data_IF_220679420440
#
_entry.id   IF_220679420440
#
_cell.length_a   1.000
_cell.length_b   1.000
_cell.length_c   1.000
_cell.angle_alpha   90.00
_cell.angle_beta   90.00
_cell.angle_gamma   90.00
#
_symmetry.space_group_name_H-M   'P 1'
#
loop_
_entity.id
_entity.type
_entity.pdbx_description
1 polymer ?
#
# COMPACT_ATOMS: atom_id res chain seq x y z
N UNK A 1 22.76 16.23 2.51
CA UNK A 1 21.29 16.63 1.93
C UNK A 1 21.11 16.23 0.66
N UNK A 2 20.08 15.73 -0.06
CA UNK A 2 19.59 15.19 -1.57
C UNK A 2 20.05 15.67 -2.34
N UNK A 3 20.56 14.97 -3.43
CA UNK A 3 20.30 16.10 -4.72
C UNK A 3 18.67 16.63 -5.15
N UNK A 4 18.57 17.31 -5.88
CA UNK A 4 17.26 17.34 -6.83
C UNK A 4 16.90 16.17 -7.53
N UNK A 5 17.43 15.72 -8.18
CA UNK A 5 16.94 14.17 -8.83
C UNK A 5 17.11 13.07 -8.14
N UNK A 6 17.53 13.38 -7.15
CA UNK A 6 17.46 12.15 -5.98
C UNK A 6 15.90 12.30 -5.14
N UNK A 7 15.78 13.24 -4.79
CA UNK A 7 14.07 14.10 -3.99
C UNK A 7 13.27 13.51 -5.17
N UNK A 8 13.01 14.06 -6.40
CA UNK A 8 12.00 13.21 -7.71
C UNK A 8 11.95 11.99 -7.29
N UNK A 9 12.81 11.09 -7.63
CA UNK A 9 13.01 9.79 -7.16
C UNK A 9 12.42 9.13 -6.44
N UNK A 10 12.30 9.41 -5.21
CA UNK A 10 12.14 9.42 -3.78
C UNK A 10 10.01 9.47 -4.04
N UNK A 11 9.59 10.54 -4.13
CA UNK A 11 8.32 10.56 -4.39
C UNK A 11 7.73 9.35 -5.45
N UNK A 12 7.96 8.94 -6.45
CA UNK A 12 7.89 8.18 -7.53
C UNK A 12 7.69 6.78 -6.50
N UNK A 13 8.87 6.27 -5.73
CA UNK A 13 9.39 5.51 -5.10
C UNK A 13 8.15 5.49 -3.75
N UNK A 14 7.99 6.14 -3.16
CA UNK A 14 6.80 6.31 -2.11
C UNK A 14 5.22 6.27 -2.75
N UNK A 15 5.20 6.75 -4.13
CA UNK A 15 3.84 6.23 -4.30
C UNK A 15 3.47 4.84 -4.56
N UNK A 16 4.97 4.30 -5.33
CA UNK A 16 4.76 2.78 -5.53
C UNK A 16 4.60 2.03 -4.59
N UNK A 17 5.63 2.09 -3.64
CA UNK A 17 5.67 1.35 -2.25
C UNK A 17 4.13 1.55 -1.50
N UNK A 18 3.38 2.57 -1.61
CA UNK A 18 1.92 2.64 -1.04
C UNK A 18 1.49 1.87 -1.48
N UNK A 19 1.06 2.32 -2.81
CA UNK A 19 -0.25 1.41 -3.40
C UNK A 19 0.36 -0.39 -4.07
N UNK A 20 1.60 -0.72 -3.79
CA UNK A 20 1.74 -2.35 -3.64
C UNK A 20 1.78 -2.90 -2.07
N UNK A 21 2.20 -1.98 -1.73
CA UNK A 21 2.29 -2.75 0.13
C UNK A 21 0.80 -2.69 0.59
N UNK A 22 -0.02 -1.49 -0.18
CA UNK A 22 -1.44 -1.33 0.49
C UNK A 22 -2.13 -2.64 -0.05
N UNK A 23 -2.34 -2.91 -1.58
CA UNK A 23 -2.85 -4.23 -2.40
C UNK A 23 -2.24 -5.41 -1.72
N UNK A 24 -0.87 -5.59 -1.33
CA UNK A 24 -0.54 -6.85 -1.09
C UNK A 24 -1.22 -6.92 0.37
N UNK A 25 -1.00 -6.22 1.43
CA UNK A 25 -1.56 -6.20 2.57
C UNK A 25 -3.75 -6.48 2.47
N UNK A 26 -3.74 -5.94 1.84
CA UNK A 26 -5.33 -6.22 1.91
C UNK A 26 -5.57 -7.95 0.84
N UNK A 27 -5.03 -8.21 -0.04
CA UNK A 27 -5.32 -9.13 -0.66
C UNK A 27 -5.05 -10.53 0.08
N UNK A 28 -3.88 -10.46 1.20
CA UNK A 28 -3.14 -11.41 2.19
C UNK A 28 -4.45 -11.16 3.37
N UNK A 29 -4.80 -10.48 3.39
CA UNK A 29 -5.84 -10.25 4.68
C UNK A 29 -7.21 -11.08 4.18
N UNK A 30 -7.75 -11.17 2.75
CA UNK A 30 -9.12 -11.61 2.49
C UNK A 30 -9.56 -13.06 2.68
N UNK A 31 -8.46 -13.76 3.53
CA UNK A 31 -8.59 -15.17 3.87
C UNK A 31 -9.19 -15.19 5.27
N UNK A 32 -10.24 -15.54 5.25
CA UNK A 32 -11.19 -15.92 6.60
C UNK A 32 -10.03 -16.62 7.78
N UNK A 33 -10.32 -15.88 9.24
CA UNK A 33 -9.43 -16.20 10.57
C UNK A 33 -9.69 -17.37 10.59
N UNK A 34 -8.80 -19.13 9.88
CA UNK A 34 -8.58 -20.27 10.40
C UNK A 34 -8.18 -19.98 11.97
N UNK A 35 -8.73 -19.50 13.30
CA UNK A 35 -8.42 -19.84 14.85
C UNK A 35 -7.47 -21.10 14.38
N UNK A 36 -6.56 -21.52 13.64
CA UNK A 36 -5.73 -22.77 14.10
C UNK A 36 -4.22 -21.74 13.96
N UNK A 37 -3.65 -21.41 15.54
CA UNK A 37 -2.47 -20.81 15.48
C UNK A 37 -1.41 -21.35 14.70
N UNK A 38 -0.57 -20.78 13.58
CA UNK A 38 0.54 -20.59 12.89
C UNK A 38 0.70 -19.22 12.60
N UNK A 39 0.29 -18.05 13.32
CA UNK A 39 0.92 -16.92 12.55
C UNK A 39 2.30 -16.46 12.20
N UNK A 40 2.63 -16.50 11.12
CA UNK A 40 4.20 -16.78 10.71
C UNK A 40 4.29 -15.20 11.44
N UNK A 41 5.17 -15.36 11.95
CA UNK A 41 5.29 -13.98 12.98
C UNK A 41 6.79 -13.45 11.82
N UNK A 42 6.12 -12.09 11.53
CA UNK A 42 6.93 -11.28 10.58
C UNK A 42 8.55 -10.58 11.40
N UNK A 43 9.52 -10.62 11.66
CA UNK A 43 10.20 -9.72 12.54
C UNK A 43 10.13 -8.25 12.57
N UNK A 44 9.90 -7.21 13.72
CA UNK A 44 9.70 -6.11 13.58
C UNK A 44 10.99 -5.40 13.26
N UNK A 45 11.91 -5.14 12.05
CA UNK A 45 12.47 -4.31 11.40
C UNK A 45 11.93 -2.79 11.75
N UNK A 46 10.62 -2.86 11.49
CA UNK A 46 10.58 -1.17 11.67
C UNK A 46 10.76 -0.65 13.31
N UNK A 47 10.49 -1.49 14.72
CA UNK A 47 10.39 -1.15 15.96
C UNK A 47 12.14 -0.59 16.15
N UNK A 48 12.90 -1.95 15.82
CA UNK A 48 14.65 -1.53 15.58
C UNK A 48 15.09 -0.03 15.05
N UNK A 49 14.33 0.27 13.82
CA UNK A 49 14.81 1.44 13.46
C UNK A 49 14.27 2.79 13.66
N UNK A 50 13.12 2.57 14.32
CA UNK A 50 12.33 3.26 15.35
C UNK A 50 12.89 3.87 16.86
N UNK A 51 13.77 2.71 17.30
CA UNK A 51 14.21 2.67 18.63
C UNK A 51 15.74 3.08 18.36
N UNK A 52 16.57 3.14 17.10
CA UNK A 52 17.65 4.06 16.97
C UNK A 52 17.32 4.88 16.51
N UNK A 53 16.53 5.64 15.97
CA UNK A 53 15.92 7.16 15.43
C UNK A 53 15.57 7.86 16.62
N UNK A 54 14.86 7.22 17.63
CA UNK A 54 14.35 7.85 18.82
C UNK A 54 15.87 8.16 19.50
N UNK A 55 16.63 7.45 19.61
CA UNK A 55 17.72 7.58 20.52
C UNK A 55 18.54 8.89 19.76
N UNK A 56 18.31 8.47 18.12
CA UNK A 56 19.07 9.57 17.89
C UNK A 56 18.91 11.48 17.89
N UNK A 57 17.54 11.21 17.91
CA UNK A 57 16.82 12.23 18.10
C UNK A 57 16.84 12.78 19.80
N UNK A 58 16.79 11.87 20.79
CA UNK A 58 17.07 11.97 22.00
C UNK A 58 18.49 12.86 22.37
N UNK A 59 19.39 12.26 21.81
CA UNK A 59 20.57 12.02 21.89
C UNK A 59 21.08 13.86 21.37
N UNK A 60 20.36 14.07 20.12
CA UNK A 60 20.24 15.69 20.10
C UNK A 60 19.93 16.61 20.62
N UNK A 61 18.55 16.26 21.17
CA UNK A 61 18.21 17.28 22.38
C UNK A 61 19.23 17.34 23.42
N UNK A 62 19.81 16.22 23.91
CA UNK A 62 20.78 16.28 25.60
C UNK A 62 21.90 17.41 24.91
N UNK A 63 22.44 17.02 23.24
CA UNK A 63 23.45 18.40 23.20
C UNK A 63 23.21 19.24 22.99
N UNK A 64 21.39 19.54 22.68
CA UNK A 64 21.19 20.50 22.28
C UNK A 64 21.09 21.88 23.41
N UNK A 65 20.87 21.06 24.55
CA UNK A 65 20.13 21.49 26.25
C UNK A 65 21.08 21.34 26.79
N UNK A 66 22.33 20.82 26.34
CA UNK A 66 23.83 21.42 27.62
C UNK A 66 24.25 22.51 26.67
N UNK A 67 23.54 23.27 28.29
CA UNK A 67 24.49 24.53 28.41
C UNK A 67 26.03 25.43 29.07
N UNK A 68 26.85 23.77 29.00
CA UNK A 68 28.09 24.16 29.26
C UNK A 68 29.02 23.64 28.19
N UNK A 69 28.72 23.03 26.73
CA UNK A 69 29.32 23.29 25.49
C UNK A 69 28.90 24.51 24.30
N UNK A 70 29.68 25.17 24.09
CA UNK A 70 29.82 26.10 22.85
C UNK A 70 29.56 25.58 21.98
N UNK A 71 28.83 26.45 20.95
CA UNK A 71 28.09 26.06 19.78
C UNK A 71 29.29 25.00 18.63
N UNK A 72 30.45 25.06 18.63
CA UNK A 72 31.38 24.60 18.11
C UNK A 72 31.78 23.26 18.59
N UNK A 73 31.82 22.93 19.90
CA UNK A 73 31.61 21.51 20.71
C UNK A 73 30.44 20.83 20.36
N UNK A 74 28.95 21.41 20.36
CA UNK A 74 28.39 21.03 19.90
C UNK A 74 27.94 20.26 18.13
N UNK A 75 28.28 20.96 17.78
CA UNK A 75 28.31 20.75 16.72
C UNK A 75 29.70 19.28 16.26
N UNK A 76 30.33 19.74 16.64
CA UNK A 76 31.94 18.79 16.23
C UNK A 76 30.62 17.18 16.97
N UNK A 77 30.61 17.16 18.00
CA UNK A 77 29.85 16.00 18.70
C UNK A 77 28.72 15.39 17.91
N UNK A 78 27.92 16.39 17.37
CA UNK A 78 26.73 15.78 16.46
C UNK A 78 27.38 15.15 15.10
N UNK A 79 28.27 16.06 14.86
CA UNK A 79 29.13 15.60 13.40
C UNK A 79 30.28 14.09 13.44
N UNK A 80 30.53 14.04 14.88
CA UNK A 80 31.09 12.37 15.57
C UNK A 80 30.06 11.39 15.30
N UNK A 81 29.09 11.55 15.86
CA UNK A 81 28.05 10.92 16.08
C UNK A 81 27.62 10.40 14.34
N UNK A 82 27.44 11.39 13.36
CA UNK A 82 27.26 11.03 12.16
C UNK A 82 28.27 10.46 11.91
N UNK A 83 29.13 10.34 11.81
CA UNK A 83 30.53 9.49 11.29
C UNK A 83 30.27 7.95 11.94
N UNK A 84 30.08 8.33 13.09
CA UNK A 84 30.30 6.69 14.06
C UNK A 84 28.64 5.85 13.55
N UNK A 85 27.77 6.86 12.99
CA UNK A 85 26.60 5.72 12.68
C UNK A 85 27.23 4.88 11.26
N UNK A 86 28.18 4.55 10.65
CA UNK A 86 28.41 4.26 9.45
C UNK A 86 28.37 3.22 9.18
N UNK A 87 27.09 2.48 9.45
CA UNK A 87 26.14 1.12 8.79
C UNK A 87 25.58 1.33 8.24
N UNK A 88 25.63 1.87 6.79
CA UNK A 88 24.04 1.91 6.02
C UNK A 88 24.33 0.77 5.47
N UNK A 89 23.48 0.12 5.81
CA UNK A 89 22.89 -1.58 5.29
C UNK A 89 21.58 -1.60 4.19
N UNK A 90 21.70 -0.08 3.70
CA UNK A 90 20.47 0.10 2.39
C UNK A 90 20.97 -0.28 1.37
N UNK A 91 20.45 -0.92 0.52
CA UNK A 91 20.94 -2.10 -0.71
C UNK A 91 20.98 -0.58 -2.28
N UNK A 92 19.87 0.68 -1.89
CA UNK A 92 19.82 1.70 -2.79
C UNK A 92 19.38 2.58 -2.10
N UNK A 93 19.31 3.65 -2.83
CA UNK A 93 19.25 4.91 -2.11
C UNK A 93 17.99 5.12 -1.98
N UNK A 94 16.98 4.67 -2.71
CA UNK A 94 15.49 4.73 -2.57
C UNK A 94 14.95 3.84 -1.05
N UNK A 95 16.20 3.22 -0.29
CA UNK A 95 15.47 2.77 1.02
C UNK A 95 15.53 3.76 1.84
N UNK A 96 14.57 4.45 1.82
CA UNK A 96 14.43 5.25 2.90
C UNK A 96 13.56 5.57 4.02
N UNK A 97 13.44 3.98 4.46
CA UNK A 97 13.09 3.64 6.05
C UNK A 97 14.48 3.85 6.86
N UNK A 98 15.86 3.32 5.83
CA UNK A 98 16.66 3.23 6.90
C UNK A 98 17.95 4.53 6.78
N UNK A 99 17.62 5.40 5.69
CA UNK A 99 18.03 6.83 6.34
C UNK A 99 17.62 8.01 7.00
N UNK A 100 15.78 7.28 7.58
CA UNK A 100 15.48 8.18 8.94
C UNK A 100 16.12 8.95 9.87
N UNK A 101 17.46 8.36 10.39
CA UNK A 101 17.78 8.16 11.41
C UNK A 101 19.29 9.70 10.98
N UNK A 102 19.17 9.41 9.99
CA UNK A 102 20.38 10.41 9.02
C UNK A 102 19.52 11.56 9.04
N UNK A 103 18.33 11.91 8.33
CA UNK A 103 17.19 12.76 8.68
C UNK A 103 17.18 13.73 9.62
N UNK A 104 16.78 12.56 10.56
CA UNK A 104 16.55 13.24 11.97
C UNK A 104 17.83 14.00 12.94
N UNK A 105 19.12 13.12 12.60
CA UNK A 105 20.89 14.01 12.50
C UNK A 105 20.76 15.00 11.97
N UNK A 106 20.22 15.49 10.64
CA UNK A 106 20.74 16.19 9.64
C UNK A 106 19.56 17.59 10.35
N UNK A 107 18.42 17.47 10.46
CA UNK A 107 17.89 18.48 10.85
C UNK A 107 18.20 19.02 11.70
N UNK A 108 18.47 18.16 13.05
CA UNK A 108 19.34 18.71 14.26
C UNK A 108 20.60 19.69 14.07
N UNK A 109 20.89 18.99 13.23
CA UNK A 109 22.74 20.01 13.01
C UNK A 109 22.24 21.46 12.25
N UNK A 110 21.14 21.15 11.08
CA UNK A 110 21.07 22.09 10.62
C UNK A 110 20.45 23.29 11.35
N UNK A 111 19.58 22.82 12.21
CA UNK A 111 19.16 23.96 13.43
C UNK A 111 19.98 24.72 13.92
N UNK A 112 20.97 23.75 14.93
CA UNK A 112 21.91 24.23 15.37
C UNK A 112 22.46 25.04 14.24
N UNK A 113 23.59 25.20 13.59
CA UNK A 113 24.65 25.70 12.77
C UNK A 113 23.88 26.92 12.29
N UNK A 114 22.32 26.71 11.49
CA UNK A 114 22.18 27.43 10.57
C UNK A 114 21.01 28.56 11.04
N UNK A 115 20.14 28.06 12.33
CA UNK A 115 19.01 28.48 13.16
C UNK A 115 17.67 27.88 12.12
N UNK A 116 16.27 27.64 13.11
CA UNK A 116 15.14 26.89 12.61
C UNK A 116 14.42 27.73 11.58
N UNK A 117 14.68 28.76 10.99
CA UNK A 117 14.81 29.28 9.40
C UNK A 117 15.61 29.46 8.45
N UNK A 118 16.15 28.93 8.53
CA UNK A 118 17.35 28.89 7.40
C UNK A 118 16.46 27.36 6.76
N UNK A 119 17.05 27.63 5.11
CA UNK A 119 16.94 26.84 4.47
C UNK A 119 17.07 25.39 4.06
N UNK A 120 18.87 25.19 5.00
CA UNK A 120 19.36 23.86 5.55
C UNK A 120 18.38 23.32 6.16
N UNK A 121 17.88 23.94 7.42
CA UNK A 121 16.69 23.13 8.06
C UNK A 121 15.63 22.71 7.49
N UNK A 122 15.01 23.55 6.67
CA UNK A 122 13.67 22.95 6.27
C UNK A 122 13.68 22.45 5.10
N UNK A 123 14.92 22.18 4.28
CA UNK A 123 15.27 20.96 3.26
C UNK A 123 15.50 19.94 4.19
N UNK A 124 15.85 20.00 5.39
CA UNK A 124 16.02 18.55 6.34
C UNK A 124 14.98 18.34 6.66
N UNK A 125 13.97 19.08 6.96
CA UNK A 125 12.78 18.44 7.57
C UNK A 125 11.81 18.05 6.76
N UNK A 126 12.07 18.61 5.32
CA UNK A 126 11.15 17.71 4.24
C UNK A 126 11.81 16.33 3.73
N UNK A 127 13.13 16.31 4.20
CA UNK A 127 13.53 15.07 3.75
C UNK A 127 13.49 13.99 4.83
N UNK A 128 13.11 14.59 6.19
CA UNK A 128 13.08 14.06 7.11
C UNK A 128 11.71 13.22 7.29
N UNK A 129 10.46 14.53 6.68
CA UNK A 129 9.50 13.79 6.17
C UNK A 129 8.76 12.79 5.14
N UNK A 130 9.92 12.86 4.12
CA UNK A 130 9.63 11.89 3.24
C UNK A 130 10.03 10.69 4.23
N UNK A 131 11.23 10.49 4.34
CA UNK A 131 11.04 9.37 5.32
C UNK A 131 9.87 8.92 6.00
N UNK A 132 9.67 9.80 6.77
CA UNK A 132 8.27 9.17 7.85
C UNK A 132 7.12 8.82 7.01
N UNK A 133 7.07 9.25 5.69
CA UNK A 133 6.10 8.99 4.89
C UNK A 133 6.44 7.80 4.00
N UNK A 134 7.75 7.10 3.92
CA UNK A 134 7.98 6.30 3.52
C UNK A 134 7.79 4.76 4.65
N UNK A 135 7.89 5.08 5.67
CA UNK A 135 7.70 4.35 7.14
C UNK A 135 5.97 4.59 7.34
N UNK A 136 4.93 5.18 6.52
CA UNK A 136 3.30 5.22 7.43
C UNK A 136 3.70 5.79 8.15
N UNK A 137 3.91 6.88 8.49
CA UNK A 137 4.14 7.44 9.95
C UNK A 137 3.13 8.84 8.75
N UNK A 138 2.40 8.73 8.20
CA UNK A 138 1.87 9.75 7.98
C UNK A 138 1.57 10.79 8.76
N UNK A 139 1.03 10.39 10.16
CA UNK A 139 0.39 11.92 10.80
C UNK A 139 1.68 12.70 11.25
N UNK A 140 2.66 12.20 11.59
CA UNK A 140 4.27 12.52 12.41
C UNK A 140 5.28 13.58 10.80
N UNK A 141 4.52 12.60 9.66
CA UNK A 141 5.28 13.51 8.20
C UNK A 141 4.24 14.86 8.10
N UNK A 142 3.24 15.25 7.98
CA UNK A 142 2.18 15.59 8.12
C UNK A 142 2.32 16.73 9.40
N UNK A 143 2.62 16.74 10.60
CA UNK A 143 2.94 17.56 11.78
C UNK A 143 4.68 18.58 11.51
N UNK A 144 5.36 18.04 10.46
CA UNK A 144 6.85 18.05 10.37
C UNK A 144 6.25 19.32 8.69
N UNK A 145 5.38 18.96 7.94
CA UNK A 145 5.62 19.91 6.93
C UNK A 145 4.10 21.30 7.01
N UNK A 146 3.20 20.65 8.02
CA UNK A 146 2.94 21.96 8.95
C UNK A 146 4.13 22.86 9.55
N UNK A 147 5.01 22.49 10.26
CA UNK A 147 5.89 23.72 11.08
C UNK A 147 7.11 24.37 9.81
N UNK A 148 7.11 22.97 8.59
CA UNK A 148 8.04 24.13 7.94
C UNK A 148 7.28 25.60 7.29
N UNK A 149 7.73 26.87 7.87
CA UNK A 149 7.32 28.11 7.82
C UNK A 149 7.26 28.67 6.43
N UNK A 150 6.03 29.25 6.03
CA UNK A 150 6.22 30.10 5.26
C UNK A 150 6.79 31.55 5.18
N UNK A 151 8.20 31.41 5.53
CA UNK A 151 8.79 32.46 5.60
C UNK A 151 10.21 32.19 5.17
N UNK A 152 11.02 33.20 4.46
CA UNK A 152 12.45 32.58 3.82
C UNK A 152 12.04 31.41 2.45
N UNK A 153 12.86 32.03 1.61
CA UNK A 153 11.92 30.60 0.25
C UNK A 153 12.84 29.35 0.41
N UNK A 154 11.87 28.34 0.27
CA UNK A 154 12.36 27.44 0.07
C UNK A 154 12.87 27.34 -1.30
N UNK A 155 13.68 27.07 -2.00
CA UNK A 155 13.86 26.97 -3.43
C UNK A 155 12.45 26.78 -4.26
N UNK A 156 12.56 26.64 -5.26
CA UNK A 156 11.26 26.37 -6.39
C UNK A 156 10.66 24.69 -6.52
N UNK A 157 11.75 24.11 -6.57
CA UNK A 157 12.21 22.87 -6.32
C UNK A 157 11.30 22.28 -5.12
N UNK A 158 11.80 22.70 -4.25
CA UNK A 158 11.72 21.99 -2.56
C UNK A 158 10.53 22.59 -2.49
N UNK A 159 10.00 23.51 -3.09
CA UNK A 159 8.30 24.28 -2.90
C UNK A 159 7.41 23.50 -3.38
N UNK A 160 7.79 22.56 -4.81
CA UNK A 160 7.58 21.86 -5.56
C UNK A 160 6.89 20.87 -4.87
N UNK A 161 8.17 19.98 -3.96
CA UNK A 161 8.06 18.53 -3.46
C UNK A 161 7.03 18.74 -2.13
N UNK A 162 7.47 19.79 -1.36
CA UNK A 162 6.34 19.96 -0.39
C UNK A 162 4.83 19.70 -0.67
N UNK A 163 4.62 20.98 -1.63
CA UNK A 163 3.28 20.85 -2.15
C UNK A 163 3.35 19.44 -2.57
N UNK A 164 3.84 18.59 -3.33
CA UNK A 164 3.43 17.21 -3.69
C UNK A 164 3.56 16.43 -2.58
N UNK A 165 4.25 16.36 -1.93
CA UNK A 165 4.49 15.63 -0.36
C UNK A 165 3.09 16.17 0.20
N UNK A 166 2.74 17.08 0.57
CA UNK A 166 1.24 17.32 1.49
C UNK A 166 0.08 16.80 0.28
N UNK A 167 0.04 17.28 -0.74
CA UNK A 167 -0.86 16.25 -1.65
C UNK A 167 -0.90 14.69 -1.52
N UNK A 168 0.57 14.02 -1.82
CA UNK A 168 0.40 12.85 -1.04
C UNK A 168 -0.31 12.47 0.33
N UNK A 169 0.01 13.20 1.23
CA UNK A 169 -0.83 12.77 2.63
C UNK A 169 -1.84 13.10 2.70
N UNK A 170 -2.39 13.83 1.82
CA UNK A 170 -3.96 14.49 2.03
C UNK A 170 -4.54 13.06 0.96
N UNK A 171 -3.94 12.95 0.13
CA UNK A 171 -4.71 11.18 -0.76
C UNK A 171 -4.88 9.79 -0.26
N UNK A 172 -3.59 9.96 0.34
CA UNK A 172 -3.57 8.76 1.77
C UNK A 172 -4.47 8.65 2.82
N UNK A 173 -4.78 9.80 3.03
CA UNK A 173 -5.71 10.39 4.67
C UNK A 173 -7.07 10.47 3.76
N UNK A 174 -7.55 10.04 2.32
CA UNK A 174 -9.19 9.99 2.26
C UNK A 174 -9.46 11.67 1.58
N UNK A 175 -8.93 12.56 2.52
CA UNK A 175 -9.43 13.96 2.42
C UNK A 175 -9.31 14.56 1.34
N UNK A 176 -8.94 14.21 -0.35
CA UNK A 176 -9.26 15.11 -1.14
C UNK A 176 -9.20 13.66 -2.71
N UNK A 177 -10.26 14.32 -3.06
CA UNK A 177 -10.47 13.99 -4.76
C UNK A 177 -11.97 13.51 -5.23
N UNK A 178 -12.12 14.80 -5.81
CA UNK A 178 -14.04 14.85 -7.03
C UNK A 178 -13.35 13.63 -8.20
N UNK A 179 -12.39 14.62 -8.49
CA UNK A 179 -12.00 14.00 -10.09
C UNK A 179 -10.23 14.23 -10.23
N UNK A 180 -9.86 13.32 -10.95
CA UNK A 180 -8.02 12.96 -11.48
C UNK A 180 -7.56 14.29 -11.53
N UNK A 181 -8.51 15.48 -12.48
CA UNK A 181 -8.03 16.59 -13.20
C UNK A 181 -7.54 17.27 -11.75
N UNK A 182 -7.70 17.18 -10.64
CA UNK A 182 -7.61 17.97 -10.06
C UNK A 182 -5.82 17.46 -9.47
N UNK A 183 -5.63 16.63 -9.66
CA UNK A 183 -4.37 15.94 -9.26
C UNK A 183 -2.82 16.42 -9.77
N UNK A 184 -2.68 17.61 -9.23
CA UNK A 184 -1.70 18.58 -10.23
C UNK A 184 -0.10 17.99 -10.89
N UNK A 185 -0.01 16.60 -10.41
CA UNK A 185 1.46 15.82 -10.34
C UNK A 185 0.77 14.50 -10.85
N UNK A 186 1.01 13.99 -11.98
CA UNK A 186 0.70 13.03 -12.71
C UNK A 186 1.37 11.42 -11.84
N UNK A 187 2.46 11.25 -11.35
CA UNK A 187 3.10 10.55 -10.12
C UNK A 187 1.82 10.34 -9.67
N UNK A 188 1.35 11.15 -8.66
CA UNK A 188 0.50 10.74 -7.56
C UNK A 188 -1.30 10.15 -8.35
N UNK A 189 -1.05 10.13 -9.28
CA UNK A 189 -2.49 9.98 -10.20
C UNK A 189 -3.24 8.24 -9.30
N UNK A 190 -1.84 7.24 -8.96
CA UNK A 190 -2.66 6.15 -8.59
C UNK A 190 -3.28 6.03 -6.91
N UNK A 191 -2.80 7.23 -6.55
CA UNK A 191 -3.30 7.63 -4.52
C UNK A 191 -4.46 8.08 -4.94
N UNK A 192 -5.20 8.22 -5.82
CA UNK A 192 -7.01 8.54 -5.85
C UNK A 192 -8.04 7.34 -5.58
N UNK A 193 -7.51 6.43 -5.23
CA UNK A 193 -8.21 5.15 -5.50
C UNK A 193 -8.00 4.65 -3.59
N UNK A 194 -7.21 5.24 -2.94
CA UNK A 194 -6.87 5.11 -1.43
C UNK A 194 -8.01 5.15 -0.46
N UNK A 195 -8.92 5.50 -0.90
CA UNK A 195 -9.98 5.94 0.26
C UNK A 195 -11.32 5.40 -0.60
N UNK A 196 -12.35 4.86 -0.70
CA UNK A 196 -13.15 4.42 -1.18
C UNK A 196 -14.49 4.58 0.11
N UNK A 197 -14.52 5.48 0.63
CA UNK A 197 -15.60 6.26 1.63
C UNK A 197 -16.85 6.62 1.12
N UNK A 198 -17.37 6.17 -0.25
CA UNK A 198 -18.64 7.11 -0.93
C UNK A 198 -19.92 5.63 -0.56
N UNK A 199 -20.87 6.55 -0.52
CA UNK A 199 -22.07 4.84 -1.13
C UNK A 199 -21.92 4.54 -1.99
N UNK A 200 -21.67 5.03 -2.96
CA UNK A 200 -21.30 4.49 -4.86
C UNK A 200 -20.17 4.30 -4.72
N UNK A 201 -18.89 3.77 -3.97
CA UNK A 201 -17.54 3.26 -4.33
C UNK A 201 -17.16 2.76 -5.53
N UNK A 202 -18.02 1.66 -6.01
CA UNK A 202 -17.40 0.67 -7.27
C UNK A 202 -18.08 2.01 -8.71
N UNK A 203 -18.49 2.57 -8.45
CA UNK A 203 -18.73 3.49 -9.49
C UNK A 203 -17.75 4.57 -9.54
N UNK A 204 -17.62 5.03 -8.49
CA UNK A 204 -16.72 6.33 -8.14
C UNK A 204 -14.79 5.60 -8.73
N UNK A 205 -14.80 4.35 -8.09
CA UNK A 205 -13.54 4.09 -8.65
C UNK A 205 -13.43 3.63 -10.87
N UNK A 206 -14.67 3.05 -11.14
CA UNK A 206 -14.73 3.19 -12.22
C UNK A 206 -14.70 4.54 -12.89
N UNK A 207 -15.47 5.51 -12.48
CA UNK A 207 -15.21 6.64 -13.56
C UNK A 207 -13.42 7.50 -13.26
N UNK A 208 -13.13 7.54 -12.41
CA UNK A 208 -11.70 7.59 -11.66
C UNK A 208 -10.92 6.90 -12.75
N UNK A 209 -10.67 5.61 -12.67
CA UNK A 209 -10.11 4.66 -13.70
C UNK A 209 -9.93 5.17 -15.09
N UNK A 210 -11.23 5.39 -15.45
CA UNK A 210 -11.94 6.18 -16.66
C UNK A 210 -11.09 7.01 -17.03
N UNK A 211 -11.32 8.41 -16.47
CA UNK A 211 -10.29 9.51 -16.21
C UNK A 211 -9.13 9.08 -16.56
N UNK A 212 -8.39 8.19 -15.43
CA UNK A 212 -6.85 7.78 -16.30
C UNK A 212 -6.70 7.17 -17.49
N UNK A 213 -7.23 6.53 -17.85
CA UNK A 213 -7.02 5.98 -18.83
C UNK A 213 -7.33 7.22 -20.14
N UNK A 214 -8.10 8.33 -19.92
CA UNK A 214 -8.51 9.40 -20.96
C UNK A 214 -7.05 10.24 -21.04
N UNK A 215 -6.44 10.42 -19.88
CA UNK A 215 -5.23 11.18 -19.04
C UNK A 215 -3.91 11.03 -19.96
N UNK A 216 -4.04 9.80 -20.71
CA UNK A 216 -2.77 9.31 -21.41
C UNK A 216 -1.30 9.33 -20.63
N UNK A 217 -1.52 8.83 -19.30
CA UNK A 217 -0.76 8.50 -18.13
C UNK A 217 0.37 7.38 -18.81
N UNK A 218 2.05 8.13 -17.80
CA UNK A 218 3.14 7.07 -18.75
C UNK A 218 2.85 5.55 -18.31
N UNK A 219 3.06 4.46 -19.02
CA UNK A 219 2.65 3.18 -18.68
C UNK A 219 3.09 2.94 -17.35
N UNK A 220 4.01 3.37 -16.67
CA UNK A 220 4.29 2.81 -15.11
C UNK A 220 2.99 3.34 -14.07
N UNK A 221 3.11 4.71 -14.52
CA UNK A 221 1.95 5.27 -13.58
C UNK A 221 0.39 4.50 -14.16
N UNK A 222 0.30 4.28 -15.40
CA UNK A 222 -1.04 3.39 -15.17
C UNK A 222 -1.29 2.49 -14.51
N UNK A 223 0.02 1.51 -14.75
CA UNK A 223 0.26 0.17 -13.86
C UNK A 223 -0.58 0.21 -12.59
N UNK A 224 0.18 1.49 -11.75
CA UNK A 224 0.01 1.66 -10.90
C UNK A 224 -1.42 2.27 -10.51
N UNK A 225 -1.97 2.71 -11.06
CA UNK A 225 -3.24 2.89 -11.21
C UNK A 225 -4.31 2.06 -11.05
N UNK A 226 -3.76 0.92 -12.26
CA UNK A 226 -4.69 -0.20 -12.30
C UNK A 226 -4.72 -1.09 -10.74
N UNK A 227 -3.30 -1.20 -10.32
CA UNK A 227 -3.47 -2.07 -9.03
C UNK A 227 -3.88 -1.41 -7.88
N UNK A 228 -3.60 0.35 -7.56
CA UNK A 228 -4.20 0.88 -6.91
C UNK A 228 -5.92 0.60 -7.06
N UNK A 229 -6.58 0.62 -7.51
CA UNK A 229 -7.89 0.47 -7.98
C UNK A 229 -8.39 -1.03 -7.32
N UNK A 230 -7.61 -1.87 -8.00
CA UNK A 230 -7.81 -3.24 -7.03
C UNK A 230 -7.67 -3.81 -5.91
N UNK A 231 -6.34 -2.85 -5.47
CA UNK A 231 -6.46 -2.79 -3.89
C UNK A 231 -7.62 -2.05 -3.06
N UNK A 232 -8.21 -1.01 -3.72
CA UNK A 232 -9.46 -0.34 -3.18
C UNK A 232 -10.28 -1.23 -3.19
N UNK A 233 -10.74 -1.82 -4.21
CA UNK A 233 -11.91 -2.53 -4.16
C UNK A 233 -11.79 -3.87 -3.62
N UNK A 234 -10.68 -5.01 -3.11
CA UNK A 234 -10.49 -5.68 -2.43
C UNK A 234 -10.67 -5.27 -0.74
N UNK A 235 -10.53 -4.02 -0.59
CA UNK A 235 -10.85 -3.27 1.07
C UNK A 235 -11.94 -3.27 0.79
N UNK A 236 -12.67 -2.34 -0.28
CA UNK A 236 -14.37 -2.81 0.05
C UNK A 236 -15.04 -4.09 -0.06
N UNK A 237 -14.44 -5.20 -0.64
CA UNK A 237 -15.16 -6.71 -0.37
C UNK A 237 -14.73 -6.76 0.57
N UNK A 238 -13.47 -6.83 1.72
CA UNK A 238 -13.20 -7.07 2.72
C UNK A 238 -14.22 -6.91 3.65
N UNK A 239 -14.35 -5.17 3.68
CA UNK A 239 -15.64 -4.60 5.12
C UNK A 239 -16.66 -5.04 4.17
N UNK A 240 -17.49 -5.17 2.78
CA UNK A 240 -18.77 -5.69 3.00
C UNK A 240 -18.50 -7.04 3.49
N UNK A 241 -17.34 -7.99 3.12
CA UNK A 241 -17.62 -9.74 4.13
C UNK A 241 -18.00 -9.03 5.90
N UNK A 242 -16.94 -8.20 6.48
CA UNK A 242 -17.17 -8.14 7.67
C UNK A 242 -18.53 -8.02 8.13
N UNK A 243 -19.29 -6.42 7.25
CA UNK A 243 -20.60 -5.94 7.53
C UNK A 243 -21.60 -7.68 7.34
N UNK A 244 -21.15 -8.29 6.35
CA UNK A 244 -22.48 -9.23 6.23
C UNK A 244 -22.36 -10.42 7.38
N UNK A 245 -20.60 -10.58 8.04
CA UNK A 245 -20.65 -11.38 8.82
C UNK A 245 -21.40 -10.84 10.27
N UNK A 246 -21.65 -9.44 10.61
CA UNK A 246 -22.04 -8.94 11.52
C UNK A 246 -23.15 -9.26 11.12
N UNK A 247 -23.76 -9.32 10.12
CA UNK A 247 -25.68 -9.19 10.02
C UNK A 247 -25.99 -10.56 10.32
N UNK A 248 -24.92 -11.70 10.43
CA UNK A 248 -25.42 -13.19 10.52
C UNK A 248 -26.36 -12.92 11.52
N UNK A 249 -27.90 -13.42 11.60
CA UNK A 249 -28.84 -14.07 12.52
C UNK A 249 -27.59 -14.91 13.59
N UNK A 250 -27.37 -13.83 14.91
CA UNK A 250 -26.87 -14.52 16.06
C UNK A 250 -27.56 -15.29 16.42
N UNK A 251 -27.37 -16.48 16.85
CA UNK A 251 -28.81 -17.46 17.42
C UNK A 251 -29.69 -16.97 18.57
N UNK A 252 -28.59 -15.74 19.38
CA UNK A 252 -29.56 -14.71 19.58
C UNK A 252 -31.09 -14.14 19.45
N UNK A 253 -30.89 -13.96 18.49
CA UNK A 253 -32.22 -13.64 17.98
C UNK A 253 -33.65 -14.58 18.20
N UNK A 254 -33.00 -15.77 17.32
CA UNK A 254 -33.65 -16.79 17.32
C UNK A 254 -34.54 -17.65 19.03
N UNK A 255 -33.22 -17.61 19.82
CA UNK A 255 -33.04 -17.96 21.44
C UNK A 255 -33.78 -16.74 22.01
N UNK A 256 -33.84 -15.11 21.68
CA UNK A 256 -34.61 -14.70 22.26
C UNK A 256 -36.35 -14.54 21.74
N UNK A 257 -36.43 -14.69 20.27
CA UNK A 257 -37.86 -14.85 20.14
C UNK A 257 -38.56 -15.79 20.84
N UNK A 258 -37.87 -17.22 20.78
CA UNK A 258 -38.08 -18.54 21.46
C UNK A 258 -38.61 -18.39 23.34
N UNK A 259 -37.97 -17.04 23.69
CA UNK A 259 -38.38 -16.56 25.05
C UNK A 259 -39.37 -15.27 25.31
N UNK A 260 -39.50 -14.66 24.27
CA UNK A 260 -40.95 -13.34 24.09
C UNK A 260 -42.12 -14.24 24.97
N UNK A 261 -43.07 -13.37 25.83
CA UNK A 261 -44.17 -14.10 26.03
C UNK A 261 -44.79 -12.98 25.40
N UNK A 262 -44.58 -11.73 25.29
CA UNK A 262 -45.27 -10.65 24.91
C UNK A 262 -45.33 -10.52 23.69
N UNK A 263 -46.49 -10.22 22.81
CA UNK A 263 -46.91 -10.13 21.57
C UNK A 263 -46.12 -8.83 20.66
N UNK A 264 -45.87 -7.59 21.71
CA UNK A 264 -45.29 -6.52 21.21
C UNK A 264 -43.89 -6.64 21.26
N UNK A 265 -43.59 -7.31 21.56
CA UNK A 265 -41.51 -7.44 21.76
C UNK A 265 -41.62 -8.49 20.53
N UNK A 266 -42.27 -9.46 20.42
CA UNK A 266 -42.54 -10.50 19.09
C UNK A 266 -42.62 -9.83 18.13
N UNK A 267 -43.39 -8.88 18.10
CA UNK A 267 -43.24 -7.79 16.81
C UNK A 267 -42.24 -6.72 16.29
N UNK A 268 -41.37 -5.99 17.53
CA UNK A 268 -40.33 -5.88 17.29
C UNK A 268 -39.07 -6.37 16.76
N UNK A 269 -39.09 -7.66 17.63
CA UNK A 269 -37.77 -8.81 16.93
C UNK A 269 -38.26 -9.36 15.08
N UNK A 270 -39.23 -9.29 14.76
CA UNK A 270 -39.81 -9.61 13.12
C UNK A 270 -39.39 -8.40 12.68
N UNK A 271 -39.67 -7.10 13.20
CA UNK A 271 -39.27 -6.07 12.55
C UNK A 271 -37.32 -5.66 12.65
N UNK A 272 -37.08 -6.22 13.39
CA UNK A 272 -35.52 -6.17 13.18
C UNK A 272 -34.94 -6.85 12.76
N UNK A 273 -35.69 -8.76 12.23
CA UNK A 273 -35.36 -10.00 11.74
C UNK A 273 -35.41 -9.21 9.98
N UNK A 274 -36.63 -9.01 9.71
CA UNK A 274 -36.95 -7.82 8.73
C UNK A 274 -35.66 -6.80 8.01
N UNK A 275 -35.23 -6.06 9.00
CA UNK A 275 -34.64 -5.25 8.67
C UNK A 275 -33.73 -5.98 7.99
N UNK A 276 -32.65 -6.73 8.95
CA UNK A 276 -31.62 -7.48 9.23
C UNK A 276 -31.22 -8.13 7.27
N UNK A 277 -32.56 -8.55 7.11
CA UNK A 277 -32.61 -9.91 6.11
C UNK A 277 -32.37 -8.47 4.93
N UNK A 278 -33.15 -7.25 4.83
CA UNK A 278 -32.72 -6.48 3.58
C UNK A 278 -31.85 -6.01 3.40
N UNK A 279 -31.12 -5.56 4.60
CA UNK A 279 -29.76 -4.58 4.39
C UNK A 279 -28.45 -6.02 4.36
N UNK A 280 -28.70 -7.20 4.26
CA UNK A 280 -27.73 -8.67 4.06
C UNK A 280 -28.14 -8.71 2.30
N UNK A 281 -29.41 -8.29 2.18
CA UNK A 281 -29.60 -8.43 0.67
C UNK A 281 -28.72 -7.26 -0.21
N UNK A 282 -29.01 -6.27 0.72
CA UNK A 282 -27.98 -4.93 -0.21
C UNK A 282 -26.37 -5.25 0.19
N UNK A 283 -26.11 -6.01 1.07
CA UNK A 283 -24.71 -6.17 1.15
C UNK A 283 -24.26 -7.17 0.12
N UNK A 284 -24.90 -8.05 -0.04
CA UNK A 284 -24.89 -9.33 -0.57
C UNK A 284 -24.58 -8.80 -2.51
N UNK A 285 -25.96 -8.06 -2.59
CA UNK A 285 -25.60 -7.31 -4.35
C UNK A 285 -24.38 -6.81 -4.19
N UNK A 286 -23.83 -5.84 -3.40
CA UNK A 286 -23.04 -4.85 -3.50
C UNK A 286 -21.97 -5.40 -3.55
N UNK A 287 -21.70 -6.82 -2.85
CA UNK A 287 -20.74 -8.11 -2.68
C UNK A 287 -20.47 -8.24 -4.50
N UNK A 288 -21.58 -8.89 -4.93
CA UNK A 288 -21.51 -9.47 -6.48
C UNK A 288 -20.84 -8.36 -7.38
N UNK A 289 -21.52 -6.81 -7.29
CA UNK A 289 -21.38 -5.61 -8.20
C UNK A 289 -19.43 -5.82 -7.63
N UNK A 290 -18.96 -5.90 -6.48
CA UNK A 290 -17.78 -5.82 -6.16
C UNK A 290 -16.51 -6.80 -7.02
N UNK A 291 -17.36 -7.76 -6.93
CA UNK A 291 -16.25 -8.91 -7.20
C UNK A 291 -16.36 -8.94 -9.16
N UNK A 292 -17.56 -8.50 -9.72
CA UNK A 292 -17.63 -8.68 -11.00
C UNK A 292 -16.94 -7.50 -11.79
N UNK A 293 -16.51 -6.18 -10.68
CA UNK A 293 -16.04 -4.91 -10.78
C UNK A 293 -14.31 -5.78 -10.78
N UNK A 294 -14.09 -6.07 -9.83
CA UNK A 294 -12.43 -6.76 -9.58
C UNK A 294 -12.31 -7.55 -10.77
N UNK A 295 -13.10 -8.20 -11.10
CA UNK A 295 -12.83 -9.34 -12.47
C UNK A 295 -12.41 -9.07 -13.78
N UNK A 296 -12.98 -7.95 -13.53
CA UNK A 296 -13.36 -6.73 -15.21
C UNK A 296 -11.65 -6.25 -14.94
N UNK A 297 -11.33 -5.50 -13.80
CA UNK A 297 -10.20 -4.75 -13.93
C UNK A 297 -8.69 -5.74 -13.73
N UNK A 298 -8.72 -7.17 -13.33
CA UNK A 298 -7.56 -7.59 -13.27
C UNK A 298 -7.71 -8.10 -14.79
N UNK A 299 -8.75 -8.47 -15.01
CA UNK A 299 -8.59 -8.95 -16.70
C UNK A 299 -7.90 -7.63 -17.66
N UNK A 300 -8.26 -6.41 -17.18
CA UNK A 300 -7.98 -5.21 -17.79
C UNK A 300 -5.94 -5.05 -17.47
N UNK A 301 -6.01 -4.93 -16.52
CA UNK A 301 -4.76 -4.99 -16.16
C UNK A 301 -3.62 -6.25 -16.48
N UNK A 302 -4.17 -7.26 -16.96
CA UNK A 302 -3.43 -8.39 -17.36
C UNK A 302 -3.33 -8.44 -18.65
N UNK A 303 -4.57 -7.83 -19.67
CA UNK A 303 -4.08 -7.55 -21.17
C UNK A 303 -3.18 -6.22 -21.10
N UNK A 304 -3.29 -5.25 -20.09
CA UNK A 304 -2.30 -4.13 -20.18
C UNK A 304 -1.05 -4.70 -20.31
N UNK A 305 -0.69 -5.38 -19.17
CA UNK A 305 0.49 -6.17 -18.79
C UNK A 305 1.62 -7.06 -20.00
N UNK A 306 0.69 -7.40 -20.98
CA UNK A 306 0.46 -7.68 -22.41
C UNK A 306 1.37 -7.27 -23.19
N UNK A 307 0.30 -6.23 -23.43
CA UNK A 307 0.63 -4.82 -24.63
C UNK A 307 1.79 -4.44 -24.29
N UNK A 308 2.41 -4.10 -23.18
CA UNK A 308 3.17 -3.09 -22.58
C UNK A 308 4.51 -3.69 -22.25
N UNK A 309 4.76 -4.44 -22.17
CA UNK A 309 6.37 -5.57 -21.93
C UNK A 309 6.94 -4.63 -20.47
N UNK A 310 5.81 -4.57 -19.32
CA UNK A 310 6.33 -4.00 -18.00
C UNK A 310 7.36 -4.52 -17.49
N UNK A 311 8.38 -3.72 -17.37
CA UNK A 311 9.72 -3.96 -16.44
C UNK A 311 9.87 -4.17 -15.12
N UNK A 312 8.55 -3.04 -14.23
CA UNK A 312 8.80 -2.91 -13.20
C UNK A 312 7.96 -4.04 -12.07
N UNK A 313 9.60 -5.10 -11.76
CA UNK A 313 9.22 -6.23 -11.34
C UNK A 313 8.08 -6.01 -10.07
N UNK A 314 8.48 -5.68 -8.76
CA UNK A 314 7.10 -5.50 -7.84
C UNK A 314 6.05 -5.54 -8.22
N UNK A 315 5.75 -4.41 -9.30
CA UNK A 315 4.34 -4.44 -9.71
C UNK A 315 3.51 -5.41 -10.45
N UNK A 316 4.13 -6.05 -11.70
CA UNK A 316 4.12 -7.10 -12.00
C UNK A 316 3.93 -8.72 -11.12
N UNK A 317 4.80 -8.68 -10.51
CA UNK A 317 4.77 -9.65 -9.26
C UNK A 317 3.30 -9.34 -8.63
N UNK A 318 3.40 -8.36 -7.57
CA UNK A 318 2.28 -8.03 -6.93
C UNK A 318 0.69 -8.61 -7.29
N UNK A 319 0.77 -7.82 -9.00
CA UNK A 319 -0.62 -8.23 -9.30
C UNK A 319 -0.48 -9.65 -9.79
N UNK A 320 -0.03 -10.14 -10.17
CA UNK A 320 0.41 -11.70 -10.28
C UNK A 320 -0.35 -12.81 -9.05
N UNK A 321 0.65 -12.45 -8.11
CA UNK A 321 -0.14 -12.96 -6.82
C UNK A 321 -1.56 -12.28 -6.18
N UNK A 322 -1.87 -11.15 -6.85
CA UNK A 322 -3.18 -10.88 -6.68
C UNK A 322 -4.46 -11.35 -7.18
N UNK A 323 -3.81 -11.65 -8.67
CA UNK A 323 -4.93 -12.36 -9.51
C UNK A 323 -5.19 -13.85 -9.02
N UNK A 324 -3.46 -14.48 -8.84
CA UNK A 324 -3.77 -16.06 -8.57
C UNK A 324 -4.73 -16.13 -7.48
N UNK A 325 -4.84 -15.26 -5.85
CA UNK A 325 -5.27 -15.70 -5.02
C UNK A 325 -6.64 -15.43 -5.02
N UNK A 326 -7.14 -13.80 -6.20
CA UNK A 326 -8.61 -13.64 -6.04
C UNK A 326 -9.28 -14.54 -7.08
N UNK A 327 -8.57 -15.24 -8.02
CA UNK A 327 -8.95 -16.10 -8.86
C UNK A 327 -9.25 -17.48 -8.34
N UNK A 328 -8.58 -17.84 -7.37
CA UNK A 328 -8.38 -19.05 -6.40
C UNK A 328 -9.57 -18.83 -5.87
N UNK A 329 -9.93 -17.99 -4.97
CA UNK A 329 -11.15 -17.43 -3.80
C UNK A 329 -12.51 -17.50 -4.57
N UNK A 330 -12.34 -16.99 -5.86
CA UNK A 330 -13.64 -16.74 -6.46
C UNK A 330 -14.06 -17.94 -8.20
N UNK A 331 -13.71 -18.79 -7.69
CA UNK A 331 -12.87 -20.26 -9.40
C UNK A 331 -13.23 -19.39 -10.59
N UNK A 332 -12.47 -18.35 -10.74
CA UNK A 332 -11.39 -17.40 -11.82
C UNK A 332 -10.79 -18.26 -12.49
N UNK A 333 -10.41 -18.20 -14.09
CA UNK A 333 -10.09 -18.49 -15.12
C UNK A 333 -8.86 -18.81 -14.99
N UNK A 334 -8.09 -19.08 -13.40
CA UNK A 334 -6.18 -19.26 -13.11
C UNK A 334 -6.56 -20.69 -14.37
N UNK A 335 -5.85 -20.18 -15.25
CA UNK A 335 -4.85 -21.78 -16.30
C UNK A 335 -4.12 -22.33 -14.96
N UNK A 336 -3.89 -23.74 -14.81
CA UNK A 336 -2.83 -24.56 -13.99
C UNK A 336 -1.52 -23.90 -14.53
N UNK A 337 -1.22 -23.78 -16.03
CA UNK A 337 -0.31 -23.15 -16.31
C UNK A 337 0.49 -21.65 -15.52
N UNK A 338 -0.67 -21.06 -15.75
CA UNK A 338 0.41 -19.64 -15.13
C UNK A 338 0.43 -19.84 -13.13
N UNK A 339 -0.53 -20.67 -12.72
CA UNK A 339 0.46 -20.82 -11.16
C UNK A 339 1.62 -21.61 -11.59
N UNK A 340 1.72 -22.57 -12.43
CA UNK A 340 3.27 -23.48 -12.98
C UNK A 340 4.10 -22.35 -13.08
N UNK A 341 3.89 -21.37 -14.31
CA UNK A 341 4.69 -20.26 -14.49
C UNK A 341 5.16 -19.17 -13.32
N UNK A 342 4.03 -18.79 -12.59
CA UNK A 342 4.29 -18.24 -11.32
C UNK A 342 5.23 -19.29 -10.80
N UNK A 343 5.13 -20.30 -9.97
CA UNK A 343 6.19 -20.99 -9.22
C UNK A 343 7.52 -20.98 -10.06
N UNK A 344 7.62 -20.99 -11.00
CA UNK A 344 9.04 -21.66 -12.23
C UNK A 344 9.74 -20.05 -11.71
N UNK A 345 9.01 -18.93 -12.50
CA UNK A 345 9.13 -17.56 -12.16
C UNK A 345 10.03 -16.95 -10.91
N UNK A 346 9.35 -17.90 -9.48
CA UNK A 346 9.30 -17.96 -8.62
C UNK A 346 10.85 -17.86 -8.08
N UNK A 347 11.09 -19.27 -8.40
CA UNK A 347 12.58 -20.05 -8.03
C UNK A 347 14.11 -19.31 -8.48
N UNK A 348 13.73 -18.33 -8.99
CA UNK A 348 14.99 -17.55 -9.94
C UNK A 348 14.57 -16.43 -9.29
N UNK A 349 13.54 -15.90 -8.20
CA UNK A 349 13.49 -14.21 -7.69
C UNK A 349 14.30 -14.27 -6.63
N UNK A 350 14.39 -12.97 -5.89
CA UNK A 350 15.50 -12.33 -5.13
C UNK A 350 14.06 -11.71 -3.87
N UNK A 351 13.26 -12.76 -3.22
CA UNK A 351 12.23 -11.97 -2.51
C UNK A 351 12.52 -11.89 -1.10
N UNK A 352 12.37 -11.18 0.02
CA UNK A 352 12.51 -10.77 1.30
C UNK A 352 11.66 -12.62 1.96
N UNK A 353 12.96 -13.22 2.91
CA UNK A 353 12.36 -14.22 3.40
C UNK A 353 10.52 -14.46 3.88
N UNK A 354 10.22 -13.40 4.25
CA UNK A 354 8.87 -13.51 4.90
C UNK A 354 7.59 -13.38 3.62
N UNK A 355 8.09 -12.81 2.96
CA UNK A 355 7.35 -12.59 1.21
C UNK A 355 7.43 -14.26 0.48
N UNK A 356 8.57 -14.43 0.36
CA UNK A 356 9.17 -15.87 -0.61
C UNK A 356 8.25 -17.07 0.63
N UNK A 357 7.71 -16.97 1.86
CA UNK A 357 7.15 -17.66 2.29
C UNK A 357 5.97 -17.73 1.80
N UNK A 358 5.15 -16.34 2.02
CA UNK A 358 3.42 -16.10 1.49
C UNK A 358 3.44 -17.01 0.24
N UNK A 359 4.17 -16.15 -1.03
CA UNK A 359 4.01 -16.44 -2.29
C UNK A 359 4.65 -18.25 -2.68
N UNK A 360 5.44 -18.91 -1.77
CA UNK A 360 5.41 -20.32 -2.22
C UNK A 360 4.21 -20.96 -1.49
N UNK A 361 3.68 -20.80 -0.41
CA UNK A 361 2.35 -21.39 0.28
C UNK A 361 1.41 -20.98 -0.94
N UNK A 362 1.19 -20.01 -0.97
CA UNK A 362 0.23 -19.73 -1.94
C UNK A 362 0.08 -20.22 -3.46
N UNK A 363 1.18 -20.35 -3.81
CA UNK A 363 1.16 -20.91 -5.66
C UNK A 363 1.27 -22.40 -5.29
N UNK A 364 2.04 -23.27 -4.14
CA UNK A 364 1.69 -24.56 -3.74
C UNK A 364 0.32 -24.52 -3.30
N UNK A 365 -0.35 -23.84 -2.79
CA UNK A 365 -1.70 -23.98 -2.70
C UNK A 365 -2.67 -23.91 -4.28
N UNK A 366 -2.55 -22.98 -5.16
CA UNK A 366 -3.37 -23.00 -6.29
C UNK A 366 -3.08 -24.49 -6.93
N UNK A 367 -1.50 -25.19 -7.06
CA UNK A 367 -1.53 -26.14 -7.91
C UNK A 367 -2.40 -27.19 -6.95
N UNK A 368 -2.55 -27.39 -5.79
CA UNK A 368 -3.37 -28.30 -4.88
C UNK A 368 -4.59 -28.26 -5.17
N UNK A 369 -5.35 -27.28 -5.49
CA UNK A 369 -7.06 -27.42 -5.54
C UNK A 369 -8.08 -27.18 -4.77
N UNK A 370 -7.65 -28.41 -3.21
CA UNK A 370 -8.65 -28.55 -2.40
C UNK A 370 -8.50 -27.84 -1.25
N UNK A 371 -7.55 -27.13 -1.16
CA UNK A 371 -7.17 -26.44 0.14
C UNK A 371 -7.23 -24.80 0.81
N UNK A 372 -8.07 -24.40 1.39
CA UNK A 372 -8.36 -23.34 1.95
C UNK A 372 -7.47 -22.01 1.74
N UNK A 373 -7.98 -21.16 1.15
CA UNK A 373 -6.58 -20.20 1.69
C UNK A 373 -6.17 -19.40 3.06
N UNK A 374 -4.63 -19.33 3.17
CA UNK A 374 -4.00 -19.21 4.34
C UNK A 374 -4.44 -17.14 4.63
N UNK A 375 -4.60 -17.28 6.07
CA UNK A 375 -4.73 -15.90 6.00
C UNK A 375 -3.61 -15.38 7.05
N UNK A 376 -2.75 -14.17 6.97
CA UNK A 376 -1.45 -14.04 7.17
C UNK A 376 -1.95 -12.41 7.94
N UNK A 377 -1.33 -12.92 8.99
CA UNK A 377 -1.67 -11.47 10.11
C UNK A 377 -0.10 -11.00 10.24
N UNK A 378 0.42 -10.22 9.05
CA UNK A 378 1.46 -9.74 9.10
C UNK A 378 1.75 -8.20 8.87
N UNK A 379 2.28 -7.36 9.36
CA UNK A 379 2.54 -6.69 8.96
C UNK A 379 4.03 -6.24 8.11
N UNK A 380 3.51 -5.66 6.69
CA UNK A 380 4.04 -5.60 5.60
C UNK A 380 4.89 -4.35 5.44
N UNK A 381 4.26 -3.40 6.31
CA UNK A 381 5.10 -2.06 6.48
C UNK A 381 6.38 -1.73 5.98
N UNK A 382 7.22 -2.81 6.58
CA UNK A 382 8.64 -2.45 6.75
C UNK A 382 9.43 -3.45 5.49
N UNK A 383 8.87 -4.10 4.48
CA UNK A 383 9.09 -5.49 3.65
C UNK A 383 9.79 -4.76 2.64
N UNK A 384 11.21 -4.71 1.79
CA UNK A 384 11.56 -4.35 1.51
C UNK A 384 11.05 -5.21 -0.23
N UNK A 385 10.47 -4.12 -0.97
CA UNK A 385 9.64 -4.74 -2.56
C UNK A 385 10.93 -3.98 -3.67
N UNK A 386 11.64 -5.18 -4.15
CA UNK A 386 12.65 -4.74 -5.28
C UNK A 386 12.50 -4.45 -6.44
N UNK A 387 12.15 -3.29 -7.21
CA UNK A 387 10.87 -2.50 -7.44
C UNK A 387 11.81 -2.86 -9.55
N UNK A 388 13.09 -3.41 -9.03
CA UNK A 388 13.71 -3.45 -10.54
C UNK A 388 14.44 -5.07 -10.53
N UNK A 389 14.52 -5.82 -11.58
CA UNK A 389 15.42 -6.88 -11.39
C UNK A 389 15.91 -6.73 -13.03
N UNK A 390 17.02 -7.00 -13.19
CA UNK A 390 17.92 -6.99 -14.48
C UNK A 390 17.42 -8.14 -15.54
N UNK A 391 16.94 -7.68 -16.56
CA UNK A 391 16.11 -8.39 -17.70
C UNK A 391 15.12 -9.33 -17.30
N UNK A 392 14.65 -8.95 -16.11
CA UNK A 392 12.87 -9.23 -16.15
C UNK A 392 11.86 -8.42 -16.94
N UNK A 393 10.94 -9.08 -17.63
CA UNK A 393 9.53 -8.60 -18.12
C UNK A 393 8.19 -9.26 -17.99
N UNK A 394 7.32 -8.68 -17.75
CA UNK A 394 6.12 -9.01 -17.50
C UNK A 394 5.78 -10.10 -18.10
N UNK A 395 6.10 -10.37 -19.95
CA UNK A 395 5.92 -11.63 -20.52
C UNK A 395 6.62 -13.10 -20.19
N UNK A 396 7.55 -13.15 -19.03
CA UNK A 396 7.71 -14.26 -18.16
C UNK A 396 6.73 -14.90 -17.51
N UNK A 397 5.94 -13.74 -16.61
CA UNK A 397 4.59 -14.93 -16.16
C UNK A 397 3.40 -14.30 -16.71
N UNK A 398 3.17 -13.55 -18.20
CA UNK A 398 1.92 -13.71 -18.32
C UNK A 398 2.54 -13.65 -20.49
N UNK A 399 2.47 -15.12 -20.30
CA UNK A 399 2.65 -15.35 -21.72
C UNK A 399 1.73 -14.64 -22.61
N UNK A 400 2.06 -14.29 -23.59
CA UNK A 400 1.14 -14.43 -24.88
C UNK A 400 0.17 -15.73 -25.04
N UNK A 401 -0.68 -15.99 -25.14
CA UNK A 401 -1.46 -17.50 -25.93
C UNK A 401 -0.80 -17.17 -27.33
N UNK A 402 -0.52 -18.40 -27.67
CA UNK A 402 -0.30 -18.73 -29.05
C UNK A 402 -1.63 -18.69 -29.11
N UNK A 403 -1.91 -17.92 -30.76
CA UNK A 403 -3.20 -18.03 -31.34
C UNK A 403 -3.91 -19.32 -31.62
N UNK A 404 -3.69 -20.29 -31.44
CA UNK A 404 -4.13 -21.69 -31.09
C UNK A 404 -5.40 -21.99 -29.92
N UNK A 405 -4.87 -20.98 -28.80
CA UNK A 405 -5.86 -21.06 -27.98
C UNK A 405 -7.28 -20.77 -27.89
N UNK A 406 -7.15 -19.13 -28.75
CA UNK A 406 -8.62 -18.08 -28.74
C UNK A 406 -9.49 -19.33 -29.23
N UNK A 407 -9.54 -19.81 -30.50
CA UNK A 407 -10.55 -21.02 -31.07
C UNK A 407 -10.84 -21.69 -29.66
N UNK A 408 -10.71 -22.24 -28.31
CA UNK A 408 -11.08 -23.01 -27.22
C UNK A 408 -11.73 -22.19 -26.48
N UNK A 409 -11.54 -20.58 -26.03
CA UNK A 409 -12.57 -19.79 -25.41
C UNK A 409 -13.90 -19.74 -26.14
N UNK A 410 -14.27 -19.11 -27.35
CA UNK A 410 -15.68 -19.44 -27.90
C UNK A 410 -16.79 -19.81 -27.85
N UNK A 411 -17.92 -19.88 -27.03
CA UNK A 411 -18.82 -20.80 -26.70
C UNK A 411 -19.27 -21.61 -28.19
N UNK A 412 -19.22 -22.46 -28.14
CA UNK A 412 -20.55 -22.92 -29.41
C UNK A 412 -21.57 -22.81 -29.46
N UNK A 413 -22.50 -22.41 -30.76
CA UNK A 413 -23.44 -21.51 -30.85
C UNK A 413 -24.49 -22.96 -30.29
#
# INVERSE_FOLDING_TARGET
>A
MLKCEERDLFLEALVRRKVLLSTLQTSIRQSGASKKGSGMVCSNSAMTLWEKETECACWCEIVAADTSMSPEEKYNTLVAKVRCTECFDGEYITDLEAWSPFFALAASLAMLRYGRFSSEHQTALVELAIAYTAKGAYARAQKLLKTVLRGEKLDDKMASLHRELNLFLLLVEGKHVAHIETITSTRLSPLCFCDPQTRDAVQDMKCRLKECEQCALPIPVMLYCYISVIGAALDLWLRLKEEAQQLLLKKDILLKTSQVTLQKELQTLREEAHRRVEQRCVINLKKETTRQFIDSIINQCEKFLRVNKCVDFAAVWIFAFVKLRWEKEHGGSSSLRFAEQFVACYRDSLFDSSLSTIFLNESKLALKGDKPLGSYTCDLTGVKLPLMQDGFVSDRLFLALSVAEDISLSPRP
#
